data_IF_398646943218
#
_entry.id   IF_398646943218
#
_cell.length_a   1.000
_cell.length_b   1.000
_cell.length_c   1.000
_cell.angle_alpha   90.00
_cell.angle_beta   90.00
_cell.angle_gamma   90.00
#
_symmetry.space_group_name_H-M   'P 1'
#
loop_
_entity.id
_entity.type
_entity.pdbx_description
1 polymer ?
2 non-polymer ?
3 non-polymer ?
4 non-polymer ?
5 non-polymer ?
6 water ?
#
# COMPACT_ATOMS: atom_id res chain seq x y z
N UNK A 2 26.07 14.99 -12.68
CA UNK A 2 26.29 13.89 -13.63
C UNK A 2 26.96 12.63 -13.07
N UNK A 3 27.41 12.65 -11.82
CA UNK A 3 27.78 11.40 -11.13
C UNK A 3 26.50 10.73 -10.59
N UNK A 4 26.39 9.41 -10.76
CA UNK A 4 25.21 8.68 -10.34
C UNK A 4 25.06 8.73 -8.81
N UNK A 5 23.84 8.63 -8.32
CA UNK A 5 23.66 8.50 -6.88
C UNK A 5 24.19 7.16 -6.39
N UNK A 6 24.80 7.20 -5.21
CA UNK A 6 25.41 6.01 -4.58
C UNK A 6 24.38 5.47 -3.60
N UNK A 7 23.57 4.53 -4.08
CA UNK A 7 22.38 4.10 -3.35
C UNK A 7 22.23 2.60 -3.40
N UNK A 8 21.57 2.06 -2.39
CA UNK A 8 21.23 0.64 -2.29
C UNK A 8 19.70 0.57 -2.27
N UNK A 9 19.09 0.14 -3.38
CA UNK A 9 17.64 0.14 -3.54
C UNK A 9 16.98 -0.97 -2.74
N UNK A 10 17.74 -1.85 -2.12
CA UNK A 10 17.20 -2.84 -1.18
C UNK A 10 17.34 -2.41 0.26
N UNK A 11 17.88 -1.21 0.53
CA UNK A 11 18.13 -0.71 1.89
C UNK A 11 16.96 0.16 2.31
N UNK A 12 16.29 -0.19 3.42
CA UNK A 12 15.15 0.62 3.83
C UNK A 12 15.51 2.06 4.15
N UNK A 13 16.74 2.32 4.54
CA UNK A 13 17.17 3.70 4.82
C UNK A 13 17.07 4.58 3.58
N UNK A 14 17.20 4.02 2.37
CA UNK A 14 17.06 4.82 1.17
C UNK A 14 15.67 5.40 1.07
N UNK A 15 14.67 4.59 1.35
CA UNK A 15 13.27 5.02 1.22
C UNK A 15 12.83 5.95 2.35
N UNK A 16 13.53 5.95 3.48
CA UNK A 16 13.24 6.90 4.54
C UNK A 16 13.90 8.24 4.29
N UNK A 17 14.79 8.34 3.30
CA UNK A 17 15.43 9.63 2.99
C UNK A 17 14.55 10.53 2.15
N UNK A 18 14.51 11.81 2.49
CA UNK A 18 13.87 12.82 1.69
C UNK A 18 14.71 13.19 0.46
N UNK A 19 15.83 12.51 0.27
CA UNK A 19 16.68 12.59 -0.92
C UNK A 19 16.44 11.47 -1.92
N UNK A 20 15.56 10.53 -1.63
CA UNK A 20 15.25 9.50 -2.59
C UNK A 20 14.76 10.08 -3.91
N UNK A 21 13.88 11.08 -3.85
CA UNK A 21 13.34 11.62 -5.09
C UNK A 21 14.40 12.27 -5.94
N UNK A 22 15.43 12.86 -5.32
CA UNK A 22 16.51 13.40 -6.14
C UNK A 22 17.29 12.29 -6.83
N UNK A 23 17.48 11.15 -6.18
CA UNK A 23 18.12 10.02 -6.81
C UNK A 23 17.27 9.50 -7.97
N UNK A 24 15.97 9.35 -7.77
CA UNK A 24 15.13 8.90 -8.87
C UNK A 24 15.21 9.85 -10.04
N UNK A 25 15.22 11.16 -9.79
CA UNK A 25 15.32 12.13 -10.87
C UNK A 25 16.56 11.89 -11.71
N UNK A 26 17.71 11.61 -11.07
CA UNK A 26 18.93 11.32 -11.83
C UNK A 26 18.76 10.07 -12.69
N UNK A 27 18.16 9.02 -12.10
CA UNK A 27 17.95 7.79 -12.86
C UNK A 27 17.10 8.07 -14.10
N UNK A 28 16.01 8.78 -13.92
CA UNK A 28 15.10 8.96 -15.04
C UNK A 28 15.75 9.75 -16.17
N UNK A 29 16.66 10.68 -15.83
CA UNK A 29 17.29 11.54 -16.83
C UNK A 29 18.55 10.95 -17.42
N UNK A 30 19.16 9.92 -16.78
CA UNK A 30 20.49 9.47 -17.21
C UNK A 30 20.60 7.97 -17.45
N UNK A 31 19.82 7.15 -16.75
CA UNK A 31 19.91 5.69 -16.90
C UNK A 31 18.58 5.10 -16.42
N UNK A 32 17.55 5.11 -17.28
CA UNK A 32 16.19 4.83 -16.81
C UNK A 32 16.05 3.48 -16.18
N UNK A 33 16.70 2.46 -16.72
CA UNK A 33 16.82 1.16 -16.08
C UNK A 33 18.17 1.17 -15.40
N UNK A 34 18.16 1.50 -14.12
CA UNK A 34 19.32 1.86 -13.33
C UNK A 34 19.86 0.64 -12.61
N UNK A 35 21.18 0.52 -12.51
CA UNK A 35 21.76 -0.44 -11.57
C UNK A 35 22.38 0.27 -10.36
N UNK A 36 22.01 -0.19 -9.17
CA UNK A 36 22.45 0.47 -7.94
C UNK A 36 23.84 0.00 -7.57
N UNK A 37 24.30 0.39 -6.39
CA UNK A 37 25.68 0.14 -6.04
C UNK A 37 26.01 -1.35 -5.91
N UNK A 38 25.01 -2.21 -5.70
CA UNK A 38 25.19 -3.65 -5.64
C UNK A 38 24.80 -4.33 -6.95
N UNK A 39 24.52 -3.57 -7.99
CA UNK A 39 24.15 -4.11 -9.28
C UNK A 39 22.70 -4.48 -9.43
N UNK A 40 21.85 -4.13 -8.48
CA UNK A 40 20.42 -4.43 -8.57
C UNK A 40 19.77 -3.50 -9.61
N UNK A 41 19.04 -4.09 -10.55
CA UNK A 41 18.39 -3.33 -11.62
C UNK A 41 17.03 -2.81 -11.19
N UNK A 42 16.68 -1.59 -11.65
CA UNK A 42 15.43 -0.97 -11.26
C UNK A 42 14.92 -0.08 -12.38
N UNK A 43 13.68 -0.26 -12.78
CA UNK A 43 12.98 0.61 -13.72
C UNK A 43 12.45 1.87 -13.05
N UNK A 44 12.98 3.02 -13.46
CA UNK A 44 12.71 4.29 -12.77
C UNK A 44 11.72 5.18 -13.52
N UNK A 45 11.55 5.00 -14.81
CA UNK A 45 10.63 5.85 -15.57
C UNK A 45 9.27 5.19 -15.66
N UNK A 46 8.26 6.04 -15.81
CA UNK A 46 6.92 5.55 -16.04
C UNK A 46 6.88 4.64 -17.24
N UNK A 47 7.54 5.04 -18.32
CA UNK A 47 7.56 4.23 -19.54
C UNK A 47 8.15 2.84 -19.30
N UNK A 48 9.28 2.78 -18.61
CA UNK A 48 9.91 1.48 -18.38
C UNK A 48 9.06 0.62 -17.45
N UNK A 49 8.46 1.21 -16.42
CA UNK A 49 7.61 0.41 -15.54
C UNK A 49 6.43 -0.17 -16.33
N UNK A 50 5.72 0.66 -17.08
CA UNK A 50 4.57 0.17 -17.85
C UNK A 50 5.01 -0.89 -18.83
N UNK A 51 6.15 -0.68 -19.50
CA UNK A 51 6.56 -1.65 -20.49
C UNK A 51 6.90 -2.98 -19.87
N UNK A 52 7.46 -2.98 -18.65
CA UNK A 52 7.73 -4.23 -17.97
C UNK A 52 6.43 -4.89 -17.50
N UNK A 53 5.50 -4.10 -17.00
CA UNK A 53 4.21 -4.61 -16.54
C UNK A 53 3.47 -5.28 -17.66
N UNK A 54 3.59 -4.76 -18.87
CA UNK A 54 2.91 -5.27 -20.06
C UNK A 54 3.52 -6.51 -20.64
N UNK A 55 4.66 -6.94 -20.12
CA UNK A 55 5.38 -8.11 -20.65
C UNK A 55 5.61 -9.12 -19.53
N UNK A 56 4.54 -9.68 -18.98
CA UNK A 56 4.69 -10.61 -17.85
C UNK A 56 5.40 -11.90 -18.22
N UNK A 57 5.46 -12.29 -19.49
CA UNK A 57 6.17 -13.51 -19.85
C UNK A 57 7.68 -13.34 -19.75
N UNK A 58 8.16 -12.12 -19.93
CA UNK A 58 9.57 -11.76 -19.77
C UNK A 58 9.89 -11.32 -18.33
N UNK A 59 9.00 -10.55 -17.73
CA UNK A 59 9.13 -9.96 -16.38
C UNK A 59 8.10 -10.67 -15.50
N UNK A 60 8.51 -11.78 -14.91
CA UNK A 60 7.62 -12.71 -14.20
C UNK A 60 7.51 -12.40 -12.71
N UNK A 61 6.35 -12.74 -12.15
CA UNK A 61 6.14 -12.67 -10.69
C UNK A 61 6.43 -13.98 -9.98
N UNK A 62 6.77 -15.05 -10.72
CA UNK A 62 6.86 -16.39 -10.12
C UNK A 62 8.15 -16.64 -9.36
N UNK A 63 9.08 -15.70 -9.38
CA UNK A 63 10.22 -15.73 -8.47
C UNK A 63 10.01 -15.04 -7.15
N UNK A 64 8.81 -14.51 -6.90
CA UNK A 64 8.56 -13.68 -5.74
C UNK A 64 8.77 -12.20 -6.05
N UNK A 65 8.02 -11.36 -5.35
CA UNK A 65 8.02 -9.90 -5.60
C UNK A 65 8.94 -9.11 -4.68
N UNK A 66 9.71 -9.76 -3.83
CA UNK A 66 10.72 -9.11 -3.01
C UNK A 66 12.10 -9.51 -3.49
N UNK A 67 13.11 -8.67 -3.28
CA UNK A 67 14.45 -9.07 -3.70
C UNK A 67 14.98 -10.07 -2.68
N UNK A 68 15.67 -11.08 -3.16
CA UNK A 68 16.32 -12.05 -2.27
C UNK A 68 15.34 -12.79 -1.36
N UNK A 69 14.05 -12.87 -1.67
CA UNK A 69 13.12 -13.76 -0.98
C UNK A 69 12.40 -14.62 -2.02
N UNK A 70 12.14 -15.88 -1.72
CA UNK A 70 11.54 -16.78 -2.71
C UNK A 70 10.03 -16.59 -2.83
N UNK A 71 9.47 -17.13 -3.91
CA UNK A 71 8.04 -17.10 -4.10
C UNK A 71 7.29 -17.87 -3.03
N UNK A 72 6.15 -17.34 -2.68
CA UNK A 72 5.14 -17.97 -1.84
C UNK A 72 3.95 -18.35 -2.69
N UNK A 73 3.13 -19.30 -2.24
CA UNK A 73 1.98 -19.81 -3.03
C UNK A 73 0.76 -18.90 -2.86
N UNK A 74 0.93 -17.66 -3.30
CA UNK A 74 -0.11 -16.68 -3.27
C UNK A 74 -0.17 -15.98 -4.62
N UNK A 75 -1.32 -15.39 -4.90
CA UNK A 75 -1.56 -14.92 -6.26
C UNK A 75 -0.52 -13.90 -6.72
N UNK A 76 0.02 -13.06 -5.83
CA UNK A 76 0.96 -12.02 -6.27
C UNK A 76 2.29 -12.59 -6.72
N UNK A 77 2.59 -13.82 -6.37
CA UNK A 77 3.79 -14.53 -6.81
C UNK A 77 3.50 -15.58 -7.88
N UNK A 78 2.41 -15.39 -8.61
CA UNK A 78 2.02 -16.31 -9.65
C UNK A 78 1.93 -15.63 -11.00
N UNK A 79 2.11 -16.41 -12.07
CA UNK A 79 1.89 -15.93 -13.43
C UNK A 79 0.64 -16.59 -14.01
N UNK A 80 0.07 -15.97 -15.07
CA UNK A 80 -1.03 -16.60 -15.79
C UNK A 80 -0.51 -17.85 -16.52
N UNK A 81 -1.34 -18.91 -16.67
CA UNK A 81 -2.76 -18.97 -16.33
C UNK A 81 -3.11 -19.23 -14.87
N UNK A 82 -2.19 -19.78 -14.07
CA UNK A 82 -2.56 -20.12 -12.70
C UNK A 82 -2.99 -18.88 -11.91
N UNK A 83 -2.29 -17.76 -12.13
CA UNK A 83 -2.65 -16.52 -11.45
C UNK A 83 -4.09 -16.12 -11.73
N UNK A 84 -4.52 -16.21 -13.00
CA UNK A 84 -5.85 -15.74 -13.38
C UNK A 84 -6.94 -16.53 -12.67
N UNK A 85 -6.78 -17.86 -12.54
CA UNK A 85 -7.77 -18.65 -11.81
C UNK A 85 -7.80 -18.26 -10.33
N UNK A 86 -6.62 -18.10 -9.71
CA UNK A 86 -6.56 -17.72 -8.30
C UNK A 86 -7.22 -16.39 -8.06
N UNK A 87 -6.90 -15.42 -8.92
CA UNK A 87 -7.48 -14.09 -8.80
C UNK A 87 -9.00 -14.13 -9.01
N UNK A 88 -9.49 -14.89 -9.99
CA UNK A 88 -10.94 -15.00 -10.17
C UNK A 88 -11.60 -15.58 -8.94
N UNK A 89 -10.97 -16.57 -8.31
CA UNK A 89 -11.56 -17.15 -7.10
C UNK A 89 -11.64 -16.11 -5.98
N UNK A 90 -10.56 -15.38 -5.76
CA UNK A 90 -10.52 -14.40 -4.66
C UNK A 90 -11.35 -13.17 -5.00
N UNK A 91 -11.58 -12.92 -6.28
CA UNK A 91 -12.36 -11.75 -6.66
C UNK A 91 -13.77 -11.77 -6.10
N UNK A 92 -14.30 -12.93 -5.72
CA UNK A 92 -15.61 -12.98 -5.09
C UNK A 92 -15.69 -12.05 -3.89
N UNK A 93 -14.57 -11.83 -3.17
CA UNK A 93 -14.60 -10.91 -2.05
C UNK A 93 -14.50 -9.44 -2.41
N UNK A 94 -14.29 -9.11 -3.69
CA UNK A 94 -13.88 -7.78 -4.10
C UNK A 94 -14.67 -7.31 -5.30
N UNK A 95 -15.85 -7.87 -5.50
CA UNK A 95 -16.73 -7.36 -6.55
C UNK A 95 -17.10 -5.90 -6.22
N UNK A 96 -17.45 -5.12 -7.23
CA UNK A 96 -17.73 -3.71 -6.99
C UNK A 96 -18.88 -3.52 -6.04
N UNK A 97 -19.90 -4.37 -6.15
CA UNK A 97 -21.04 -4.29 -5.25
C UNK A 97 -20.67 -4.64 -3.83
N UNK A 98 -19.88 -5.71 -3.62
CA UNK A 98 -19.55 -6.08 -2.26
C UNK A 98 -18.76 -4.97 -1.59
N UNK A 99 -17.83 -4.37 -2.31
CA UNK A 99 -17.01 -3.32 -1.72
C UNK A 99 -17.83 -2.06 -1.45
N UNK A 100 -18.60 -1.63 -2.45
CA UNK A 100 -19.38 -0.41 -2.25
C UNK A 100 -20.37 -0.56 -1.09
N UNK A 101 -20.86 -1.76 -0.81
CA UNK A 101 -21.82 -2.00 0.26
C UNK A 101 -21.20 -1.86 1.65
N UNK A 102 -19.88 -1.81 1.74
CA UNK A 102 -19.19 -1.61 3.01
C UNK A 102 -19.20 -0.14 3.45
N UNK A 103 -19.68 0.77 2.60
CA UNK A 103 -19.52 2.20 2.90
C UNK A 103 -20.06 2.58 4.28
N UNK A 104 -21.28 2.18 4.62
CA UNK A 104 -21.81 2.60 5.92
C UNK A 104 -20.97 2.07 7.08
N UNK A 105 -20.54 0.82 6.99
CA UNK A 105 -19.77 0.25 8.09
C UNK A 105 -18.41 0.91 8.22
N UNK A 106 -17.77 1.26 7.10
CA UNK A 106 -16.47 1.94 7.17
C UNK A 106 -16.64 3.34 7.73
N UNK A 107 -17.68 4.04 7.29
CA UNK A 107 -17.96 5.36 7.83
C UNK A 107 -18.18 5.32 9.33
N UNK A 108 -18.86 4.28 9.81
CA UNK A 108 -19.09 4.15 11.24
C UNK A 108 -17.76 4.01 11.99
N UNK A 109 -16.83 3.23 11.44
CA UNK A 109 -15.52 3.09 12.09
C UNK A 109 -14.79 4.42 12.09
N UNK A 110 -14.85 5.16 10.98
CA UNK A 110 -14.22 6.48 10.95
C UNK A 110 -14.77 7.39 12.02
N UNK A 111 -16.08 7.42 12.18
CA UNK A 111 -16.67 8.27 13.19
C UNK A 111 -16.31 7.82 14.60
N UNK A 112 -16.19 6.52 14.86
CA UNK A 112 -15.79 6.04 16.18
C UNK A 112 -14.37 6.50 16.49
N UNK A 113 -13.48 6.37 15.52
CA UNK A 113 -12.09 6.78 15.73
C UNK A 113 -11.98 8.28 15.96
N UNK A 114 -12.68 9.10 15.16
CA UNK A 114 -12.66 10.54 15.40
C UNK A 114 -13.29 10.88 16.74
N UNK A 115 -14.37 10.18 17.14
CA UNK A 115 -14.97 10.40 18.44
C UNK A 115 -13.99 10.20 19.60
N UNK A 116 -13.00 9.31 19.41
CA UNK A 116 -12.06 9.03 20.48
C UNK A 116 -11.06 10.15 20.70
N UNK A 117 -10.85 11.05 19.73
CA UNK A 117 -9.89 12.14 19.87
C UNK A 117 -10.50 13.52 19.83
N UNK A 118 -11.73 13.66 19.37
CA UNK A 118 -12.22 14.98 19.00
C UNK A 118 -12.31 15.94 20.19
N UNK A 119 -12.52 15.43 21.42
CA UNK A 119 -12.63 16.31 22.58
C UNK A 119 -11.26 16.79 23.06
N UNK A 120 -10.18 16.13 22.61
CA UNK A 120 -8.85 16.40 23.16
C UNK A 120 -8.19 17.62 22.51
N UNK A 121 -8.46 17.90 21.23
CA UNK A 121 -7.78 18.99 20.53
C UNK A 121 -6.40 18.65 20.01
N UNK A 122 -5.93 17.43 20.19
CA UNK A 122 -4.65 16.98 19.67
C UNK A 122 -4.75 15.48 19.50
N UNK A 123 -4.10 14.94 18.47
CA UNK A 123 -3.87 13.51 18.38
C UNK A 123 -2.64 13.27 17.54
N UNK A 124 -2.18 12.04 17.52
CA UNK A 124 -1.17 11.59 16.56
C UNK A 124 -1.98 11.02 15.41
N UNK A 125 -1.94 11.69 14.27
CA UNK A 125 -2.82 11.30 13.17
C UNK A 125 -2.52 9.88 12.75
N UNK A 126 -1.25 9.49 12.77
CA UNK A 126 -0.85 8.14 12.39
C UNK A 126 -1.39 7.10 13.35
N UNK A 127 -1.11 7.25 14.63
CA UNK A 127 -1.51 6.25 15.62
C UNK A 127 -3.02 6.19 15.81
N UNK A 128 -3.70 7.33 15.75
CA UNK A 128 -5.09 7.41 16.19
C UNK A 128 -6.10 7.35 15.06
N UNK A 129 -5.71 7.60 13.83
CA UNK A 129 -6.66 7.64 12.70
C UNK A 129 -6.14 6.80 11.54
N UNK A 130 -4.94 7.07 11.05
CA UNK A 130 -4.49 6.46 9.79
C UNK A 130 -4.21 4.95 9.91
N UNK A 131 -3.52 4.52 10.96
CA UNK A 131 -3.24 3.11 11.16
C UNK A 131 -4.46 2.32 11.63
N UNK A 132 -5.29 2.82 12.55
CA UNK A 132 -6.38 1.95 13.03
C UNK A 132 -7.52 1.76 12.06
N UNK A 133 -7.83 2.73 11.20
CA UNK A 133 -9.03 2.61 10.38
C UNK A 133 -8.89 1.43 9.43
N UNK A 134 -7.83 1.29 8.65
CA UNK A 134 -7.77 0.13 7.76
C UNK A 134 -7.71 -1.19 8.51
N UNK A 135 -7.03 -1.19 9.66
CA UNK A 135 -6.99 -2.40 10.47
C UNK A 135 -8.38 -2.80 10.93
N UNK A 136 -9.20 -1.87 11.36
CA UNK A 136 -10.53 -2.22 11.81
C UNK A 136 -11.38 -2.74 10.65
N UNK A 137 -11.26 -2.14 9.44
CA UNK A 137 -12.04 -2.61 8.31
C UNK A 137 -11.67 -4.04 7.94
N UNK A 138 -10.37 -4.30 7.79
CA UNK A 138 -9.97 -5.65 7.37
C UNK A 138 -10.17 -6.65 8.51
N UNK A 139 -9.97 -6.23 9.77
CA UNK A 139 -10.25 -7.09 10.90
C UNK A 139 -11.70 -7.50 10.90
N UNK A 140 -12.60 -6.56 10.68
CA UNK A 140 -14.02 -6.91 10.69
C UNK A 140 -14.37 -7.89 9.57
N UNK A 141 -13.75 -7.74 8.42
CA UNK A 141 -13.95 -8.70 7.33
C UNK A 141 -13.47 -10.10 7.71
N UNK A 142 -12.39 -10.20 8.49
CA UNK A 142 -11.78 -11.48 8.86
C UNK A 142 -12.28 -12.02 10.19
N UNK A 143 -13.25 -11.38 10.84
CA UNK A 143 -13.78 -11.90 12.09
C UNK A 143 -12.96 -11.60 13.33
N UNK A 144 -12.12 -10.58 13.32
CA UNK A 144 -11.27 -10.24 14.46
C UNK A 144 -12.05 -9.42 15.48
N UNK A 145 -12.03 -9.84 16.75
CA UNK A 145 -12.66 -9.06 17.81
C UNK A 145 -11.95 -7.71 17.90
N UNK A 146 -12.67 -6.64 18.23
CA UNK A 146 -12.01 -5.33 18.30
C UNK A 146 -10.80 -5.30 19.21
N UNK A 147 -10.87 -5.96 20.37
CA UNK A 147 -9.78 -5.94 21.34
C UNK A 147 -8.60 -6.81 20.92
N UNK A 148 -8.76 -7.56 19.82
CA UNK A 148 -7.66 -8.33 19.23
C UNK A 148 -7.06 -7.68 18.00
N UNK A 149 -7.55 -6.51 17.57
CA UNK A 149 -6.95 -5.84 16.43
C UNK A 149 -5.48 -5.56 16.65
N UNK A 150 -5.11 -5.10 17.84
CA UNK A 150 -3.72 -4.75 18.07
C UNK A 150 -2.79 -5.94 17.90
N UNK A 151 -3.25 -7.14 18.28
CA UNK A 151 -2.44 -8.33 18.09
C UNK A 151 -2.25 -8.64 16.61
N UNK A 152 -3.30 -8.51 15.80
CA UNK A 152 -3.16 -8.71 14.36
C UNK A 152 -2.27 -7.67 13.76
N UNK A 153 -2.37 -6.43 14.23
CA UNK A 153 -1.53 -5.38 13.69
C UNK A 153 -0.07 -5.65 14.00
N UNK A 154 0.22 -6.21 15.17
CA UNK A 154 1.58 -6.57 15.53
C UNK A 154 2.11 -7.68 14.62
N UNK A 155 1.34 -8.78 14.45
CA UNK A 155 1.77 -9.82 13.51
C UNK A 155 2.06 -9.20 12.13
N UNK A 156 1.20 -8.29 11.69
CA UNK A 156 1.32 -7.69 10.37
C UNK A 156 2.54 -6.81 10.27
N UNK A 157 2.82 -6.03 11.30
CA UNK A 157 4.00 -5.18 11.31
C UNK A 157 5.24 -6.02 11.27
N UNK A 158 5.24 -7.19 11.93
CA UNK A 158 6.37 -8.12 11.86
C UNK A 158 6.54 -8.70 10.46
N UNK A 159 5.44 -9.09 9.84
CA UNK A 159 5.53 -9.64 8.49
C UNK A 159 6.03 -8.60 7.50
N UNK A 160 5.55 -7.35 7.60
CA UNK A 160 6.04 -6.31 6.69
C UNK A 160 7.49 -5.98 6.95
N UNK A 161 7.95 -6.05 8.19
CA UNK A 161 9.36 -5.83 8.48
C UNK A 161 10.19 -6.87 7.71
N UNK A 162 9.75 -8.14 7.70
CA UNK A 162 10.44 -9.17 6.94
C UNK A 162 10.47 -8.83 5.45
N UNK A 163 9.34 -8.47 4.88
CA UNK A 163 9.25 -8.11 3.48
C UNK A 163 10.10 -6.91 3.09
N UNK A 164 10.39 -6.06 4.08
CA UNK A 164 11.03 -4.76 3.89
C UNK A 164 12.50 -4.77 4.19
N UNK A 165 13.12 -5.93 4.44
CA UNK A 165 14.52 -5.98 4.83
C UNK A 165 15.08 -7.37 4.51
N UNK A 166 16.38 -7.54 4.78
CA UNK A 166 17.05 -8.83 4.99
C UNK A 166 17.19 -9.05 6.49
N UNK A 167 16.29 -9.89 7.07
CA UNK A 167 16.18 -9.94 8.53
C UNK A 167 17.31 -10.77 9.14
N UNK A 168 17.59 -10.49 10.42
CA UNK A 168 18.39 -11.36 11.26
C UNK A 168 17.66 -12.67 11.51
N UNK A 169 18.39 -13.61 12.11
CA UNK A 169 17.77 -14.87 12.54
C UNK A 169 16.64 -14.60 13.53
N UNK A 170 16.85 -13.66 14.45
CA UNK A 170 15.83 -13.34 15.43
C UNK A 170 14.56 -12.83 14.77
N UNK A 171 14.69 -11.95 13.76
CA UNK A 171 13.51 -11.45 13.05
C UNK A 171 12.93 -12.50 12.09
N UNK A 172 13.74 -13.41 11.56
CA UNK A 172 13.18 -14.55 10.83
C UNK A 172 12.28 -15.40 11.74
N UNK A 173 12.72 -15.68 12.96
CA UNK A 173 11.94 -16.51 13.87
C UNK A 173 10.65 -15.80 14.25
N UNK A 174 10.71 -14.49 14.49
CA UNK A 174 9.52 -13.72 14.80
C UNK A 174 8.53 -13.81 13.65
N UNK A 175 9.03 -13.72 12.41
CA UNK A 175 8.17 -13.80 11.25
C UNK A 175 7.46 -15.15 11.19
N UNK A 176 8.21 -16.23 11.38
CA UNK A 176 7.61 -17.57 11.35
C UNK A 176 6.54 -17.69 12.43
N UNK A 177 6.84 -17.17 13.64
CA UNK A 177 5.88 -17.25 14.75
C UNK A 177 4.58 -16.52 14.41
N UNK A 178 4.70 -15.32 13.86
CA UNK A 178 3.53 -14.58 13.45
C UNK A 178 2.72 -15.35 12.41
N UNK A 179 3.37 -15.91 11.39
CA UNK A 179 2.62 -16.70 10.43
C UNK A 179 1.91 -17.85 11.14
N UNK A 180 2.63 -18.57 12.03
CA UNK A 180 2.03 -19.71 12.72
C UNK A 180 0.77 -19.29 13.50
N UNK A 181 0.81 -18.11 14.13
CA UNK A 181 -0.37 -17.65 14.85
C UNK A 181 -1.51 -17.26 13.91
N UNK A 182 -1.19 -16.61 12.79
CA UNK A 182 -2.22 -16.25 11.82
C UNK A 182 -2.83 -17.50 11.20
N UNK A 183 -1.98 -18.48 10.89
CA UNK A 183 -2.46 -19.73 10.29
C UNK A 183 -3.45 -20.40 11.23
N UNK A 184 -3.12 -20.48 12.53
CA UNK A 184 -4.00 -21.13 13.48
C UNK A 184 -5.36 -20.43 13.51
N UNK A 185 -5.34 -19.11 13.64
CA UNK A 185 -6.59 -18.36 13.75
C UNK A 185 -7.43 -18.56 12.51
N UNK A 186 -6.79 -18.49 11.36
CA UNK A 186 -7.51 -18.55 10.09
C UNK A 186 -8.08 -19.92 9.83
N UNK A 187 -7.34 -20.99 10.17
CA UNK A 187 -7.91 -22.32 9.93
C UNK A 187 -9.08 -22.55 10.87
N UNK A 188 -9.08 -21.90 12.03
CA UNK A 188 -10.25 -21.97 12.90
C UNK A 188 -11.45 -21.26 12.29
N UNK A 189 -11.25 -20.09 11.69
CA UNK A 189 -12.34 -19.38 11.00
C UNK A 189 -12.87 -20.21 9.86
N UNK A 190 -11.96 -20.75 9.04
CA UNK A 190 -12.39 -21.59 7.91
C UNK A 190 -13.27 -22.72 8.40
N UNK A 191 -12.84 -23.45 9.42
CA UNK A 191 -13.64 -24.57 9.90
C UNK A 191 -15.00 -24.09 10.37
N UNK A 192 -15.06 -22.95 11.04
CA UNK A 192 -16.34 -22.48 11.55
C UNK A 192 -17.26 -22.09 10.40
N UNK A 193 -16.71 -21.46 9.35
CA UNK A 193 -17.57 -20.97 8.28
C UNK A 193 -17.97 -22.07 7.32
N UNK A 194 -17.15 -23.11 7.18
CA UNK A 194 -17.57 -24.27 6.41
C UNK A 194 -18.76 -24.95 7.07
N UNK A 195 -18.85 -24.89 8.40
CA UNK A 195 -19.98 -25.50 9.10
C UNK A 195 -21.17 -24.56 9.23
N UNK A 196 -20.93 -23.26 9.37
CA UNK A 196 -21.97 -22.27 9.60
C UNK A 196 -21.60 -21.02 8.81
N UNK A 197 -21.90 -21.00 7.51
CA UNK A 197 -21.52 -19.85 6.67
C UNK A 197 -22.13 -18.56 7.21
N UNK A 198 -21.37 -17.49 7.13
CA UNK A 198 -21.93 -16.16 7.37
C UNK A 198 -21.71 -15.33 6.11
N UNK A 199 -21.58 -14.01 6.24
CA UNK A 199 -21.35 -13.17 5.08
C UNK A 199 -20.01 -12.45 5.16
N UNK A 200 -19.05 -13.01 5.87
CA UNK A 200 -17.74 -12.40 6.01
C UNK A 200 -16.82 -12.90 4.90
N UNK A 201 -15.56 -12.46 4.94
CA UNK A 201 -14.68 -12.71 3.80
C UNK A 201 -14.39 -14.20 3.65
N UNK A 202 -14.12 -14.89 4.75
CA UNK A 202 -13.80 -16.31 4.65
C UNK A 202 -15.01 -17.09 4.12
N UNK A 203 -16.20 -16.70 4.56
CA UNK A 203 -17.40 -17.35 4.01
C UNK A 203 -17.51 -17.16 2.50
N UNK A 204 -17.31 -15.93 2.02
CA UNK A 204 -17.42 -15.71 0.59
C UNK A 204 -16.34 -16.47 -0.16
N UNK A 205 -15.12 -16.49 0.38
CA UNK A 205 -14.06 -17.19 -0.34
C UNK A 205 -14.23 -18.70 -0.29
N UNK A 206 -14.77 -19.26 0.80
CA UNK A 206 -15.00 -20.70 0.86
C UNK A 206 -15.93 -21.16 -0.25
N UNK A 207 -16.92 -20.33 -0.56
CA UNK A 207 -17.95 -20.75 -1.49
C UNK A 207 -17.66 -20.33 -2.92
N UNK A 208 -16.58 -19.59 -3.15
CA UNK A 208 -16.24 -19.12 -4.48
C UNK A 208 -15.87 -20.31 -5.38
N UNK A 209 -16.38 -20.31 -6.61
CA UNK A 209 -16.12 -21.41 -7.53
C UNK A 209 -15.93 -20.87 -8.94
N UNK A 210 -14.92 -21.38 -9.64
CA UNK A 210 -14.52 -20.93 -10.98
C UNK A 210 -14.01 -22.13 -11.77
N UNK A 211 -14.54 -22.32 -12.99
CA UNK A 211 -14.11 -23.39 -13.91
C UNK A 211 -14.09 -24.74 -13.20
N UNK A 212 -15.08 -24.96 -12.33
CA UNK A 212 -15.12 -26.19 -11.54
C UNK A 212 -14.12 -26.34 -10.42
N UNK A 213 -13.46 -25.25 -9.98
CA UNK A 213 -12.40 -25.31 -8.99
C UNK A 213 -12.80 -24.42 -7.79
N UNK A 214 -12.28 -24.76 -6.60
CA UNK A 214 -12.47 -23.93 -5.40
C UNK A 214 -11.11 -23.71 -4.72
N UNK A 215 -11.08 -22.83 -3.70
CA UNK A 215 -9.86 -22.60 -2.94
C UNK A 215 -9.73 -23.66 -1.87
N UNK A 216 -8.55 -24.27 -1.77
CA UNK A 216 -8.25 -25.19 -0.69
C UNK A 216 -8.01 -24.43 0.61
N UNK A 217 -8.02 -25.16 1.73
CA UNK A 217 -7.72 -24.50 3.00
C UNK A 217 -6.35 -23.86 3.01
N UNK A 218 -5.35 -24.51 2.40
CA UNK A 218 -4.02 -23.89 2.30
C UNK A 218 -4.09 -22.58 1.54
N UNK A 219 -4.81 -22.58 0.40
CA UNK A 219 -4.90 -21.38 -0.42
C UNK A 219 -5.67 -20.27 0.30
N UNK A 220 -6.69 -20.64 1.09
CA UNK A 220 -7.46 -19.66 1.84
C UNK A 220 -6.58 -18.96 2.87
N UNK A 221 -5.67 -19.69 3.50
CA UNK A 221 -4.75 -19.06 4.45
C UNK A 221 -3.84 -18.08 3.73
N UNK A 222 -3.24 -18.51 2.60
CA UNK A 222 -2.30 -17.67 1.87
C UNK A 222 -2.97 -16.42 1.34
N UNK A 223 -4.16 -16.58 0.76
CA UNK A 223 -4.82 -15.44 0.11
C UNK A 223 -5.38 -14.47 1.13
N UNK A 224 -5.90 -14.99 2.26
CA UNK A 224 -6.35 -14.05 3.28
C UNK A 224 -5.18 -13.34 3.95
N UNK A 225 -4.00 -13.97 4.03
CA UNK A 225 -2.80 -13.28 4.55
C UNK A 225 -2.35 -12.14 3.62
N UNK A 226 -2.37 -12.37 2.31
CA UNK A 226 -2.06 -11.32 1.35
C UNK A 226 -3.02 -10.15 1.55
N UNK A 227 -4.31 -10.46 1.73
CA UNK A 227 -5.35 -9.47 1.96
C UNK A 227 -5.17 -8.73 3.28
N UNK A 228 -4.84 -9.46 4.35
CA UNK A 228 -4.61 -8.82 5.64
C UNK A 228 -3.56 -7.74 5.53
N UNK A 229 -2.41 -8.08 4.98
CA UNK A 229 -1.29 -7.15 4.84
C UNK A 229 -1.63 -6.00 3.91
N UNK A 230 -2.29 -6.25 2.80
CA UNK A 230 -2.77 -5.14 1.99
C UNK A 230 -3.73 -4.28 2.77
N UNK A 231 -4.63 -4.88 3.53
CA UNK A 231 -5.56 -4.06 4.28
C UNK A 231 -4.87 -3.17 5.31
N UNK A 232 -3.93 -3.75 6.06
CA UNK A 232 -3.47 -3.11 7.28
C UNK A 232 -2.06 -2.52 7.23
N UNK A 233 -1.35 -2.60 6.09
CA UNK A 233 -0.01 -2.07 5.99
C UNK A 233 0.21 -1.08 4.84
N UNK A 234 -0.80 -0.70 4.07
CA UNK A 234 -0.63 0.18 2.90
C UNK A 234 -1.40 1.47 3.02
N UNK A 235 -2.73 1.41 3.05
CA UNK A 235 -3.59 2.56 3.05
C UNK A 235 -3.27 3.57 4.13
N UNK A 236 -2.89 3.09 5.30
CA UNK A 236 -2.44 3.93 6.41
C UNK A 236 -1.48 5.02 5.96
N UNK A 237 -0.54 4.70 5.07
CA UNK A 237 0.48 5.66 4.68
C UNK A 237 -0.02 6.69 3.69
N UNK A 238 -1.04 6.36 2.91
CA UNK A 238 -1.69 7.36 2.05
C UNK A 238 -2.58 8.25 2.89
N UNK A 239 -3.23 7.71 3.90
CA UNK A 239 -4.03 8.56 4.79
C UNK A 239 -3.15 9.58 5.51
N UNK A 240 -2.05 9.13 6.09
CA UNK A 240 -1.19 10.06 6.81
C UNK A 240 -0.48 11.00 5.85
N UNK A 241 0.23 10.47 4.86
CA UNK A 241 1.03 11.32 4.02
C UNK A 241 0.22 12.20 3.12
N UNK A 242 -0.94 11.70 2.67
CA UNK A 242 -1.82 12.56 1.89
C UNK A 242 -2.43 13.69 2.68
N UNK A 243 -2.87 13.41 3.91
CA UNK A 243 -3.38 14.47 4.74
C UNK A 243 -2.27 15.46 5.09
N UNK A 244 -1.05 14.98 5.29
CA UNK A 244 0.09 15.84 5.52
C UNK A 244 0.22 16.87 4.37
N UNK A 245 0.08 16.44 3.12
CA UNK A 245 0.19 17.39 2.01
C UNK A 245 -0.96 18.39 1.99
N UNK A 246 -2.17 17.99 2.39
CA UNK A 246 -3.26 18.93 2.47
C UNK A 246 -2.98 19.99 3.51
N UNK A 247 -2.34 19.61 4.62
CA UNK A 247 -2.02 20.56 5.70
C UNK A 247 -0.82 21.43 5.38
N UNK A 248 0.12 20.92 4.62
CA UNK A 248 1.29 21.69 4.22
C UNK A 248 0.93 22.75 3.18
N UNK A 249 -0.08 22.48 2.35
CA UNK A 249 -0.47 23.37 1.26
C UNK A 249 -1.91 23.74 1.55
N UNK A 250 -2.11 24.76 2.39
CA UNK A 250 -3.43 24.99 2.94
C UNK A 250 -4.45 25.44 1.90
N UNK A 251 -3.99 25.97 0.75
CA UNK A 251 -4.93 26.25 -0.33
C UNK A 251 -5.61 24.96 -0.81
N UNK A 252 -4.92 23.83 -0.70
CA UNK A 252 -5.50 22.56 -1.11
C UNK A 252 -6.56 22.09 -0.09
N UNK A 253 -6.20 22.16 1.20
CA UNK A 253 -7.18 21.91 2.27
C UNK A 253 -8.43 22.76 2.07
N UNK A 254 -8.23 24.05 1.80
CA UNK A 254 -9.36 24.98 1.65
C UNK A 254 -10.24 24.65 0.44
N UNK A 255 -9.63 24.24 -0.69
CA UNK A 255 -10.44 23.85 -1.84
C UNK A 255 -11.35 22.68 -1.49
N UNK A 256 -10.82 21.67 -0.80
CA UNK A 256 -11.64 20.51 -0.47
C UNK A 256 -12.72 20.83 0.53
N UNK A 257 -12.43 21.73 1.46
CA UNK A 257 -13.46 22.04 2.42
C UNK A 257 -14.64 22.76 1.79
N UNK A 258 -14.42 23.51 0.74
CA UNK A 258 -15.53 24.21 0.13
C UNK A 258 -16.18 23.42 -1.00
N UNK A 259 -15.58 22.33 -1.48
CA UNK A 259 -16.18 21.59 -2.59
C UNK A 259 -16.00 20.08 -2.44
N UNK A 260 -17.01 19.38 -1.88
CA UNK A 260 -16.85 17.93 -1.68
C UNK A 260 -16.71 17.11 -2.96
N UNK A 261 -17.14 17.64 -4.11
CA UNK A 261 -17.01 16.91 -5.36
C UNK A 261 -15.56 16.85 -5.83
N UNK A 262 -14.64 17.59 -5.18
CA UNK A 262 -13.22 17.47 -5.53
C UNK A 262 -12.56 16.31 -4.82
N UNK A 263 -13.25 15.64 -3.90
CA UNK A 263 -12.62 14.59 -3.12
C UNK A 263 -12.07 13.46 -3.98
N UNK A 264 -12.75 12.95 -5.01
CA UNK A 264 -12.16 11.84 -5.76
C UNK A 264 -10.81 12.18 -6.34
N UNK A 265 -10.67 13.37 -6.90
CA UNK A 265 -9.36 13.76 -7.45
C UNK A 265 -8.32 13.97 -6.38
N UNK A 266 -8.70 14.46 -5.20
CA UNK A 266 -7.77 14.57 -4.08
C UNK A 266 -7.24 13.21 -3.66
N UNK A 267 -8.08 12.21 -3.55
CA UNK A 267 -7.61 10.88 -3.18
C UNK A 267 -6.61 10.36 -4.17
N UNK A 268 -6.84 10.59 -5.47
CA UNK A 268 -5.87 10.15 -6.47
C UNK A 268 -4.54 10.86 -6.31
N UNK A 269 -4.54 12.16 -6.02
CA UNK A 269 -3.30 12.86 -5.79
C UNK A 269 -2.62 12.42 -4.51
N UNK A 270 -3.37 12.05 -3.49
CA UNK A 270 -2.76 11.49 -2.29
C UNK A 270 -2.05 10.18 -2.61
N UNK A 271 -2.71 9.33 -3.40
CA UNK A 271 -2.10 8.07 -3.85
C UNK A 271 -0.85 8.30 -4.69
N UNK A 272 -0.92 9.19 -5.67
CA UNK A 272 0.26 9.45 -6.51
C UNK A 272 1.43 9.84 -5.62
N UNK A 273 1.22 10.78 -4.74
CA UNK A 273 2.27 11.39 -3.96
C UNK A 273 2.92 10.40 -2.99
N UNK A 274 2.10 9.64 -2.29
CA UNK A 274 2.54 8.81 -1.18
C UNK A 274 3.12 7.48 -1.62
N UNK A 275 2.60 6.90 -2.70
CA UNK A 275 3.06 5.61 -3.23
C UNK A 275 3.56 4.69 -2.15
N UNK A 276 2.66 4.18 -1.30
CA UNK A 276 3.12 3.41 -0.12
C UNK A 276 3.97 2.22 -0.50
N UNK A 277 3.58 1.50 -1.54
CA UNK A 277 4.40 0.40 -2.05
C UNK A 277 5.48 1.00 -2.96
N UNK A 278 6.71 0.95 -2.53
CA UNK A 278 7.83 1.61 -3.22
C UNK A 278 8.35 0.81 -4.37
N UNK A 279 8.16 -0.49 -4.35
CA UNK A 279 8.64 -1.34 -5.45
C UNK A 279 8.00 -2.70 -5.37
N UNK A 280 7.95 -3.34 -6.53
CA UNK A 280 7.68 -4.75 -6.68
C UNK A 280 8.75 -5.31 -7.60
N UNK A 281 9.16 -6.54 -7.39
CA UNK A 281 10.18 -7.16 -8.23
C UNK A 281 9.55 -7.99 -9.32
N UNK A 282 10.35 -8.18 -10.40
CA UNK A 282 10.03 -9.10 -11.48
C UNK A 282 11.29 -9.88 -11.79
N UNK A 283 11.18 -11.19 -12.06
CA UNK A 283 12.35 -11.99 -12.42
C UNK A 283 12.38 -12.12 -13.93
N UNK A 284 13.56 -11.94 -14.50
CA UNK A 284 13.72 -12.05 -15.95
C UNK A 284 13.68 -13.52 -16.38
N UNK A 285 12.87 -13.82 -17.38
CA UNK A 285 12.86 -15.18 -17.89
C UNK A 285 13.82 -15.41 -19.05
N UNK A 286 14.46 -14.37 -19.54
CA UNK A 286 15.43 -14.46 -20.62
C UNK A 286 16.33 -13.24 -20.52
N UNK A 287 17.53 -13.37 -21.07
CA UNK A 287 18.36 -12.20 -21.29
C UNK A 287 17.62 -11.23 -22.20
N UNK A 288 17.75 -9.92 -21.93
CA UNK A 288 17.02 -8.97 -22.75
C UNK A 288 17.68 -7.59 -22.62
N UNK A 289 17.58 -6.79 -23.68
CA UNK A 289 18.01 -5.40 -23.71
C UNK A 289 16.74 -4.57 -23.47
N UNK A 290 16.67 -3.85 -22.38
CA UNK A 290 15.43 -3.21 -21.94
C UNK A 290 15.66 -1.74 -21.65
N UNK A 291 15.09 -0.87 -22.50
CA UNK A 291 15.27 0.57 -22.36
C UNK A 291 16.72 0.97 -22.10
N UNK A 292 17.62 0.33 -22.85
CA UNK A 292 19.01 0.69 -22.83
C UNK A 292 19.89 -0.10 -21.89
N UNK A 293 19.34 -0.95 -21.03
CA UNK A 293 20.12 -1.71 -20.06
C UNK A 293 20.03 -3.19 -20.35
N UNK A 294 21.17 -3.86 -20.35
CA UNK A 294 21.22 -5.30 -20.51
C UNK A 294 20.81 -6.00 -19.22
N UNK A 295 19.84 -6.89 -19.32
CA UNK A 295 19.34 -7.65 -18.16
C UNK A 295 19.58 -9.14 -18.42
N UNK A 296 19.82 -9.88 -17.36
CA UNK A 296 20.17 -11.28 -17.47
C UNK A 296 19.07 -12.21 -16.95
N UNK A 297 18.87 -13.31 -17.65
CA UNK A 297 17.91 -14.29 -17.17
C UNK A 297 18.17 -14.67 -15.72
N UNK A 298 17.10 -14.67 -14.93
CA UNK A 298 17.17 -15.06 -13.54
C UNK A 298 17.41 -13.96 -12.54
N UNK A 299 17.80 -12.76 -12.98
CA UNK A 299 17.92 -11.68 -12.02
C UNK A 299 16.56 -11.02 -11.80
N UNK A 300 16.42 -10.33 -10.68
CA UNK A 300 15.22 -9.56 -10.36
C UNK A 300 15.43 -8.08 -10.63
N UNK A 301 14.44 -7.46 -11.26
CA UNK A 301 14.43 -6.02 -11.50
C UNK A 301 13.28 -5.42 -10.69
N UNK A 302 13.55 -4.31 -10.00
CA UNK A 302 12.50 -3.61 -9.27
C UNK A 302 11.71 -2.68 -10.20
N UNK A 303 10.42 -2.57 -9.97
CA UNK A 303 9.56 -1.53 -10.53
C UNK A 303 9.45 -0.42 -9.48
N UNK A 304 9.95 0.77 -9.78
CA UNK A 304 9.98 1.87 -8.79
C UNK A 304 8.75 2.74 -8.93
N UNK A 305 7.68 2.41 -8.21
CA UNK A 305 6.40 3.09 -8.45
C UNK A 305 6.39 4.53 -7.99
N UNK A 306 7.10 4.87 -6.92
CA UNK A 306 7.18 6.28 -6.56
C UNK A 306 7.92 7.06 -7.62
N UNK A 307 9.03 6.53 -8.11
CA UNK A 307 9.77 7.22 -9.17
C UNK A 307 8.87 7.47 -10.38
N UNK A 308 8.11 6.47 -10.80
CA UNK A 308 7.24 6.64 -11.95
C UNK A 308 6.20 7.71 -11.69
N UNK A 309 5.69 7.77 -10.44
CA UNK A 309 4.67 8.75 -10.07
C UNK A 309 5.18 10.17 -10.04
N UNK A 310 6.48 10.38 -10.09
CA UNK A 310 7.12 11.70 -10.16
C UNK A 310 7.85 11.93 -11.48
N UNK A 311 7.46 11.17 -12.52
CA UNK A 311 8.09 11.31 -13.82
C UNK A 311 7.50 12.50 -14.58
N UNK A 312 8.34 13.49 -14.82
CA UNK A 312 7.96 14.71 -15.52
C UNK A 312 7.43 14.45 -16.91
N UNK A 313 7.78 13.31 -17.52
CA UNK A 313 7.31 13.01 -18.87
C UNK A 313 5.80 12.75 -18.88
N UNK A 314 5.25 12.39 -17.73
CA UNK A 314 3.84 12.06 -17.59
C UNK A 314 3.07 13.08 -16.74
N UNK A 315 3.67 13.54 -15.64
CA UNK A 315 3.03 14.42 -14.66
C UNK A 315 3.72 15.78 -14.72
N UNK A 316 3.02 16.81 -15.21
CA UNK A 316 3.57 18.14 -15.22
C UNK A 316 3.81 18.62 -13.79
N UNK A 317 4.98 19.21 -13.54
CA UNK A 317 5.36 19.73 -12.23
C UNK A 317 5.05 18.70 -11.15
N UNK A 318 5.70 17.53 -11.21
CA UNK A 318 5.33 16.42 -10.31
C UNK A 318 5.54 16.71 -8.84
N UNK A 319 6.40 17.68 -8.48
CA UNK A 319 6.60 18.03 -7.08
C UNK A 319 5.59 19.02 -6.58
N UNK A 320 4.59 19.36 -7.39
CA UNK A 320 3.46 20.16 -6.97
C UNK A 320 2.30 19.22 -6.63
N UNK A 321 1.84 19.27 -5.39
CA UNK A 321 0.67 18.53 -4.96
C UNK A 321 -0.55 19.29 -5.41
N UNK A 322 -1.38 18.68 -6.25
CA UNK A 322 -2.53 19.38 -6.84
C UNK A 322 -3.71 18.42 -6.87
N UNK A 323 -4.69 18.63 -5.98
CA UNK A 323 -5.82 17.75 -5.88
C UNK A 323 -6.64 17.73 -7.15
N UNK A 324 -6.54 18.77 -7.99
CA UNK A 324 -7.30 18.86 -9.21
C UNK A 324 -6.62 18.20 -10.40
N UNK A 325 -5.43 17.63 -10.18
CA UNK A 325 -4.63 17.10 -11.27
C UNK A 325 -5.44 16.19 -12.18
N UNK A 326 -5.43 16.48 -13.46
CA UNK A 326 -6.11 15.70 -14.47
C UNK A 326 -5.27 15.82 -15.73
N UNK A 327 -4.67 14.75 -16.25
CA UNK A 327 -4.85 13.36 -15.85
C UNK A 327 -4.06 13.03 -14.61
N UNK A 328 -4.39 11.91 -13.99
CA UNK A 328 -3.62 11.43 -12.84
C UNK A 328 -3.58 9.93 -12.89
N UNK A 329 -2.89 9.41 -13.93
CA UNK A 329 -2.79 7.97 -14.13
C UNK A 329 -1.59 7.41 -13.40
N UNK A 330 -1.62 7.54 -12.09
CA UNK A 330 -0.48 7.13 -11.25
C UNK A 330 -0.45 5.60 -11.14
N UNK A 331 0.70 5.13 -10.73
CA UNK A 331 1.02 3.71 -10.57
C UNK A 331 1.11 3.26 -9.11
N UNK A 332 0.43 3.93 -8.19
CA UNK A 332 0.51 3.46 -6.80
C UNK A 332 -0.02 2.03 -6.63
N UNK A 333 -1.00 1.65 -7.44
CA UNK A 333 -1.59 0.31 -7.45
C UNK A 333 -1.02 -0.58 -8.52
N UNK A 334 0.07 -0.17 -9.15
CA UNK A 334 0.61 -0.88 -10.28
C UNK A 334 -0.24 -0.80 -11.51
N UNK A 335 -0.14 -1.82 -12.36
CA UNK A 335 -0.72 -1.81 -13.69
C UNK A 335 -0.69 -3.22 -14.23
N UNK A 336 -1.72 -3.60 -14.93
CA UNK A 336 -1.69 -4.85 -15.69
C UNK A 336 -2.23 -6.05 -14.92
N UNK A 337 -1.66 -7.23 -15.16
CA UNK A 337 -2.37 -8.39 -14.64
C UNK A 337 -2.36 -8.47 -13.11
N UNK A 338 -1.42 -7.81 -12.40
CA UNK A 338 -1.40 -7.83 -10.94
C UNK A 338 -1.94 -6.55 -10.32
N UNK A 339 -2.54 -5.65 -11.10
CA UNK A 339 -3.13 -4.41 -10.58
C UNK A 339 -3.89 -4.68 -9.29
N UNK A 340 -3.62 -3.86 -8.27
CA UNK A 340 -4.10 -4.13 -6.91
C UNK A 340 -5.57 -4.53 -6.89
N UNK A 341 -5.85 -5.72 -6.33
CA UNK A 341 -7.23 -6.21 -6.22
C UNK A 341 -8.01 -5.38 -5.21
N UNK A 342 -7.33 -4.79 -4.26
CA UNK A 342 -7.97 -4.05 -3.19
C UNK A 342 -8.14 -2.57 -3.45
N UNK A 343 -7.89 -2.12 -4.67
CA UNK A 343 -7.82 -0.69 -4.94
C UNK A 343 -9.11 0.00 -4.59
N UNK A 344 -10.25 -0.62 -4.89
CA UNK A 344 -11.53 0.06 -4.64
C UNK A 344 -11.74 0.22 -3.14
N UNK A 345 -11.42 -0.80 -2.36
CA UNK A 345 -11.53 -0.74 -0.91
C UNK A 345 -10.61 0.32 -0.34
N UNK A 346 -9.37 0.37 -0.82
CA UNK A 346 -8.46 1.38 -0.29
C UNK A 346 -8.96 2.79 -0.62
N UNK A 347 -9.44 3.01 -1.85
CA UNK A 347 -9.97 4.31 -2.21
C UNK A 347 -11.19 4.69 -1.37
N UNK A 348 -12.04 3.71 -1.06
CA UNK A 348 -13.25 3.96 -0.25
C UNK A 348 -12.84 4.37 1.16
N UNK A 349 -11.87 3.68 1.74
CA UNK A 349 -11.42 4.01 3.09
C UNK A 349 -10.82 5.42 3.11
N UNK A 350 -10.01 5.74 2.09
CA UNK A 350 -9.40 7.06 2.00
C UNK A 350 -10.46 8.14 1.88
N UNK A 351 -11.46 7.90 1.03
CA UNK A 351 -12.52 8.87 0.82
C UNK A 351 -13.30 9.12 2.09
N UNK A 352 -13.74 8.07 2.75
CA UNK A 352 -14.64 8.21 3.90
C UNK A 352 -13.93 8.83 5.09
N UNK A 353 -12.68 8.47 5.35
CA UNK A 353 -11.94 9.10 6.44
C UNK A 353 -11.62 10.54 6.14
N UNK A 354 -11.14 10.83 4.92
CA UNK A 354 -10.77 12.20 4.58
C UNK A 354 -11.97 13.13 4.62
N UNK A 355 -13.13 12.69 4.11
CA UNK A 355 -14.28 13.56 4.16
C UNK A 355 -14.65 13.89 5.61
N UNK A 356 -14.53 12.92 6.52
CA UNK A 356 -14.85 13.18 7.93
C UNK A 356 -13.80 14.03 8.63
N UNK A 357 -12.51 13.85 8.31
CA UNK A 357 -11.46 14.71 8.85
C UNK A 357 -11.71 16.15 8.45
N UNK A 358 -12.03 16.36 7.18
CA UNK A 358 -12.26 17.72 6.70
C UNK A 358 -13.43 18.39 7.39
N UNK A 359 -14.49 17.64 7.64
CA UNK A 359 -15.71 18.22 8.19
C UNK A 359 -15.68 18.29 9.72
N UNK A 360 -15.09 17.33 10.41
CA UNK A 360 -15.16 17.25 11.86
C UNK A 360 -13.94 17.89 12.52
N UNK A 361 -12.81 17.94 11.84
CA UNK A 361 -11.60 18.63 12.32
C UNK A 361 -11.26 19.76 11.35
N UNK A 362 -12.16 20.72 11.15
CA UNK A 362 -11.99 21.63 10.00
C UNK A 362 -10.80 22.58 10.09
N UNK A 363 -10.27 22.84 11.30
CA UNK A 363 -9.09 23.69 11.46
C UNK A 363 -7.83 22.88 11.81
N UNK A 364 -7.79 21.62 11.42
CA UNK A 364 -6.64 20.76 11.65
C UNK A 364 -5.35 21.41 11.19
N UNK A 365 -4.28 21.26 12.00
CA UNK A 365 -2.97 21.80 11.67
C UNK A 365 -1.89 20.84 12.17
N UNK A 366 -0.72 20.83 11.50
CA UNK A 366 0.42 20.10 12.01
C UNK A 366 1.06 20.82 13.19
N UNK A 367 1.51 20.05 14.19
CA UNK A 367 2.23 20.64 15.30
C UNK A 367 3.59 21.11 14.87
N UNK A 368 4.33 20.25 14.24
CA UNK A 368 5.66 20.65 13.80
C UNK A 368 5.76 20.22 12.36
N UNK A 369 6.54 20.96 11.61
CA UNK A 369 6.51 20.81 10.18
C UNK A 369 7.17 19.49 9.77
N UNK A 370 7.04 19.21 8.49
CA UNK A 370 7.41 17.91 7.95
C UNK A 370 8.91 17.66 8.03
N UNK A 371 9.73 18.70 8.22
CA UNK A 371 11.16 18.47 8.19
C UNK A 371 11.64 17.66 9.40
N UNK A 372 10.82 17.55 10.44
CA UNK A 372 11.20 16.76 11.61
C UNK A 372 10.38 15.48 11.74
N UNK A 373 9.50 15.21 10.78
CA UNK A 373 8.65 14.02 10.76
C UNK A 373 9.27 12.87 9.97
N UNK A 374 9.74 11.84 10.62
CA UNK A 374 10.44 10.78 9.91
C UNK A 374 9.52 9.80 9.23
N UNK A 375 10.08 9.22 8.17
CA UNK A 375 9.51 8.10 7.45
C UNK A 375 10.12 6.81 8.00
N UNK A 376 9.38 5.74 7.95
CA UNK A 376 9.87 4.47 8.48
C UNK A 376 10.87 3.84 7.52
N UNK A 377 12.06 3.48 7.98
CA UNK A 377 12.97 2.73 7.12
C UNK A 377 12.40 1.36 6.78
N UNK A 378 12.26 1.08 5.49
CA UNK A 378 11.66 -0.15 4.98
C UNK A 378 11.88 -0.11 3.49
N UNK A 379 12.23 -1.24 2.89
CA UNK A 379 12.46 -1.25 1.43
C UNK A 379 11.26 -1.61 0.60
N UNK A 380 10.08 -1.80 1.21
CA UNK A 380 8.90 -2.31 0.49
C UNK A 380 7.74 -1.34 0.65
N UNK A 381 7.21 -1.18 1.85
CA UNK A 381 6.10 -0.29 2.14
C UNK A 381 6.57 0.69 3.22
N UNK A 382 6.33 1.96 3.01
CA UNK A 382 6.83 2.95 3.96
C UNK A 382 5.94 4.19 3.94
N UNK A 383 5.88 4.84 5.09
CA UNK A 383 5.27 6.15 5.26
C UNK A 383 5.64 6.71 6.62
N UNK A 384 4.90 7.74 7.03
CA UNK A 384 5.21 8.47 8.26
C UNK A 384 5.10 7.59 9.49
N UNK A 385 6.02 7.79 10.42
CA UNK A 385 5.96 7.12 11.72
C UNK A 385 4.95 7.77 12.64
N UNK A 386 4.83 9.09 12.60
CA UNK A 386 4.07 9.86 13.58
C UNK A 386 3.69 11.19 12.92
N UNK A 387 2.53 11.73 13.28
CA UNK A 387 2.08 13.00 12.72
C UNK A 387 1.22 13.72 13.75
N UNK A 388 1.82 14.37 14.75
CA UNK A 388 1.04 15.15 15.72
C UNK A 388 0.30 16.30 15.06
N UNK A 389 -0.99 16.41 15.37
CA UNK A 389 -1.86 17.44 14.81
C UNK A 389 -2.71 18.01 15.92
N UNK A 390 -3.14 19.27 15.73
CA UNK A 390 -4.01 19.96 16.68
C UNK A 390 -5.22 20.54 15.94
N UNK A 391 -6.29 20.76 16.69
CA UNK A 391 -7.56 21.17 16.13
C UNK A 391 -8.43 21.68 17.27
N UNK A 392 -9.47 22.45 16.92
CA UNK A 392 -10.42 22.89 17.95
C UNK A 392 -11.26 21.71 18.40
N UNK A 393 -11.36 21.45 19.70
CA UNK A 393 -12.17 20.33 20.18
C UNK A 393 -13.63 20.44 19.78
N UNK A 394 -14.28 19.30 19.68
CA UNK A 394 -15.72 19.20 19.45
C UNK A 394 -16.27 17.96 20.15
N UNK A 395 -17.59 17.90 20.37
CA UNK A 395 -18.18 16.73 21.04
C UNK A 395 -18.29 15.56 20.09
N UNK A 396 -18.30 14.34 20.62
CA UNK A 396 -18.47 13.17 19.76
C UNK A 396 -19.87 13.08 19.16
N UNK A 397 -19.96 12.28 18.11
CA UNK A 397 -21.25 12.00 17.48
C UNK A 397 -21.97 10.83 18.14
N UNK A 398 -21.26 9.83 18.64
CA UNK A 398 -21.88 8.64 19.17
C UNK A 398 -21.21 8.10 20.42
X LIG B 1 -1.46 -6.10 -5.48
X LIG B 1 -0.54 -1.60 -3.93
X LIG B 1 -4.18 -1.94 -0.77
X LIG B 1 -4.95 -6.49 -2.13
X LIG B 1 -0.92 -4.85 -5.35
X LIG B 1 0.18 -4.32 -6.12
X LIG B 1 0.47 -3.09 -5.69
X LIG B 1 -0.48 -2.77 -4.64
X LIG B 1 1.53 -2.12 -6.18
X LIG B 1 0.96 -5.02 -7.26
X LIG B 1 0.66 -4.36 -8.62
X LIG B 1 1.75 -4.57 -9.62
X LIG B 1 2.81 -5.16 -9.36
X LIG B 1 1.50 -4.06 -10.76
X LIG B 1 -1.45 -1.31 -2.96
X LIG B 1 -1.59 -0.02 -2.31
X LIG B 1 -2.64 -0.08 -1.45
X LIG B 1 -3.13 -1.41 -1.49
X LIG B 1 -0.72 1.18 -2.66
X LIG B 1 -3.28 0.98 -0.61
X LIG B 1 -3.16 2.29 -0.88
X LIG B 1 -4.69 -3.20 -0.84
X LIG B 1 -5.81 -3.71 -0.08
X LIG B 1 -6.05 -5.00 -0.44
X LIG B 1 -5.04 -5.32 -1.43
X LIG B 1 -6.58 -2.82 0.86
X LIG B 1 -7.09 -5.97 0.05
X LIG B 1 -7.95 -5.69 1.02
X LIG B 1 -4.07 -6.77 -3.14
X LIG B 1 -3.97 -8.05 -3.79
X LIG B 1 -2.99 -7.96 -4.71
X LIG B 1 -2.47 -6.63 -4.69
X LIG B 1 -4.79 -9.28 -3.44
X LIG B 1 -2.46 -9.04 -5.71
X LIG B 1 -3.16 -8.93 -7.09
X LIG B 1 -2.58 -9.87 -8.12
X LIG B 1 -1.44 -10.34 -7.91
X LIG B 1 -3.26 -10.10 -9.14
X LIG B 1 -1.29 -3.83 -4.45
X LIG B 1 -2.35 -2.15 -2.38
X LIG B 1 -4.26 -4.22 -1.67
X LIG B 1 -3.13 -5.93 -3.70
X LIG B 1 -2.78 -4.03 -3.07
X LIG B 1 0.13 -0.92 -4.12
X LIG B 1 -4.62 -1.33 -0.14
X LIG B 1 -5.58 -7.21 -1.89
X LIG B 1 2.38 -2.60 -6.28
X LIG B 1 1.64 -1.39 -5.54
X LIG B 1 1.27 -1.76 -7.06
X LIG B 1 0.71 -5.95 -7.30
X LIG B 1 1.92 -4.95 -7.08
X LIG B 1 0.56 -3.41 -8.49
X LIG B 1 -0.16 -4.74 -8.97
X LIG B 1 0.20 0.88 -2.79
X LIG B 1 -0.75 1.82 -1.95
X LIG B 1 -1.04 1.59 -3.48
X LIG B 1 -3.81 0.71 0.15
X LIG B 1 -3.61 2.94 -0.30
X LIG B 1 -2.64 2.58 -1.63
X LIG B 1 -6.04 -2.04 1.09
X LIG B 1 -6.80 -3.30 1.67
X LIG B 1 -7.40 -2.52 0.42
X LIG B 1 -7.13 -6.84 -0.36
X LIG B 1 -8.60 -6.36 1.30
X LIG B 1 -7.94 -4.82 1.46
X LIG B 1 -4.64 -9.98 -4.12
X LIG B 1 -5.74 -9.05 -3.42
X LIG B 1 -4.52 -9.62 -2.57
X LIG B 1 -2.63 -9.92 -5.33
X LIG B 1 -1.51 -8.91 -5.83
X LIG B 1 -3.07 -8.02 -7.41
X LIG B 1 -4.10 -9.13 -6.98
X LIG B 1 -1.11 -6.66 -6.19
X LIG C 1 5.86 -12.44 -1.22
X LIG C 1 6.15 -11.85 -0.21
X LIG C 1 6.66 -13.08 -2.01
X LIG C 1 4.40 -12.45 -1.64
X LIG C 1 3.85 -12.14 -0.89
X LIG C 1 4.14 -13.34 -1.88
X LIG C 1 4.28 -11.85 -2.39
X LIG D 1 -10.62 26.17 -9.44
X LIG E 1 -16.15 -9.47 3.67
X LIG F 1 2.59 -19.63 -11.46
X LIG G 1 -19.29 1.34 -7.20
X LIG H 1 6.31 -12.79 4.87
X LIG H 1 5.27 -13.58 4.12
X LIG H 1 3.48 -12.30 3.40
X LIG H 1 3.03 -11.24 2.44
X LIG H 1 1.89 -10.47 2.53
X LIG H 1 1.95 -9.53 1.46
X LIG H 1 1.07 -8.51 1.03
X LIG H 1 1.42 -7.75 -0.06
X LIG H 1 0.54 -6.75 -0.60
X LIG H 1 0.89 -5.58 -1.29
X LIG H 1 -0.09 -4.70 -1.82
X LIG H 1 -1.75 -6.06 -1.10
X LIG H 1 -0.85 -6.93 -0.50
X LIG H 1 2.60 -8.04 -0.76
X LIG H 1 3.47 -9.05 -0.37
X LIG H 1 3.12 -9.79 0.78
X LIG H 1 -1.38 -4.95 -1.74
X LIG H 1 3.74 -10.83 1.40
X LIG H 1 4.75 -12.68 3.14
X LIG H 1 2.86 -12.58 4.38
X LIG H 1 6.72 -13.35 5.51
X LIG H 1 5.91 -12.07 5.30
X LIG H 1 6.97 -12.48 4.28
X LIG H 1 5.68 -14.32 3.69
X LIG H 1 4.60 -13.87 4.69
X LIG H 1 1.22 -10.54 3.16
X LIG H 1 0.27 -8.37 1.49
X LIG H 1 1.79 -5.37 -1.41
X LIG H 1 0.18 -3.92 -2.23
X LIG H 1 -2.66 -6.26 -1.04
X LIG H 1 -1.17 -7.65 -0.02
X LIG H 1 2.81 -7.54 -1.50
X LIG H 1 4.24 -9.23 -0.85
X LIG H 1 4.50 -11.17 1.15
#
# INVERSE_FOLDING_TARGET
GTEAPDVDLADGNFYASREARAAYRWMRANQPVFRDRNGLAAASTYQAVIDAERQPELFSNAGGIRPDQPALPMMIDMDDPAHLLRRKLVNAGFTRKRVKDKEASIAALCDTLIDAVCERGECDFVRDLAAPLPMAVIGDMLGVRPEQRDMFLRWSDDLVTFLSSHVSQEDFQITMDAFAAYNDFTRATIAARRADPTDDLVSVLVSSEVDGERLSDDELVMETLLILIGGDETTRHTLSGGTEQLLRNRDQWDLLQRDPSLLPGAIEEMLRWTAPVKNMCRVLTADTEFHGTALCAGEKMMLLFESANFDEAVFCEPEKFDVQRNPNSHLAFGFGTHFCLGNQLARLELSLMTERVLRRLPDLRLVADDSVLPLRPANFVSGLESMPVVFTPSPPLG
HEM CHA CHB CHC CHD C1A C2A C3A C4A CMA CAA CBA CGA O1A O2A C1B C2B C3B C4B CMB CAB CBB C1C C2C C3C C4C CMC CAC CBC C1D C2D C3D C4D CMD CAD CBD CGD O1D O2D NA NB NC ND FE HHB HHC HHD HMA HMAA HMAB HAA HAAA HBA HBAA HMB HMBA HMBB HAB HBB HBBA HMC HMCA HMCB HAC HBC HBCA HMD HMDA HMDB HAD HADA HBD HBDA HHA
ACT C O OXT CH3 H1 H2 H3
BR BR
BR BR
BR BR
BR BR
DQE C01 C02 C04 C06 C07 C08 C09 C10 C11 C12 C13 C15 C16 C17 C18 C19 N14 N20 O03 O05 H013 H012 H011 H021 H022 H071 H091 H121 H131 H151 H161 H171 H181 H201
#
